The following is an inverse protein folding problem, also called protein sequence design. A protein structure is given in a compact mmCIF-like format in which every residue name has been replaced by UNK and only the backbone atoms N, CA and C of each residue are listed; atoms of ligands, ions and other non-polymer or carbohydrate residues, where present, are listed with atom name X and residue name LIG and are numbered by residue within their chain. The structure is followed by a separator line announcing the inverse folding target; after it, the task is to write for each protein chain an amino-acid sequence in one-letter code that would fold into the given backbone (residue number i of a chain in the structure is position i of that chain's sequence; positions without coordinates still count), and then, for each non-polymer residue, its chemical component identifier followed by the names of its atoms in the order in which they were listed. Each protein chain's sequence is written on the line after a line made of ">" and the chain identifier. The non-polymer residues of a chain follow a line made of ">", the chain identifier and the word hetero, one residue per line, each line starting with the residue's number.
data_IF_306669785298
#
_entry.id   IF_306669785298
#
_cell.length_a   1.000
_cell.length_b   1.000
_cell.length_c   1.000
_cell.angle_alpha   90.00
_cell.angle_beta   90.00
_cell.angle_gamma   90.00
#
_symmetry.space_group_name_H-M   'P 1'
#
loop_
_entity.id
_entity.type
_entity.pdbx_description
1 polymer ?
#
# COMPACT_ATOMS: atom_id res chain seq x y z
N UNK A 1 -29.30 -15.73 -5.61
CA UNK A 1 -30.08 -17.07 -5.77
C UNK A 1 -29.20 -18.02 -4.89
N UNK A 2 -30.25 -19.21 -3.78
CA UNK A 2 -29.32 -19.91 -3.40
C UNK A 2 -29.47 -20.81 -4.69
N UNK A 3 -28.33 -21.21 -5.33
CA UNK A 3 -28.73 -22.65 -6.12
C UNK A 3 -29.32 -23.94 -5.17
N UNK A 4 -30.18 -24.65 -4.92
CA UNK A 4 -30.57 -25.66 -4.45
C UNK A 4 -29.15 -26.61 -4.26
N UNK A 5 -28.65 -26.44 -5.73
CA UNK A 5 -27.24 -27.16 -5.72
C UNK A 5 -25.86 -27.41 -4.79
N UNK A 6 -26.23 -25.92 -4.23
CA UNK A 6 -25.22 -25.60 -3.39
C UNK A 6 -26.11 -25.84 -1.84
N UNK A 7 -27.03 -26.13 -1.47
CA UNK A 7 -28.09 -26.59 -0.29
C UNK A 7 -27.43 -27.82 -0.03
N UNK A 8 -27.81 -28.05 1.33
CA UNK A 8 -27.09 -29.50 1.70
C UNK A 8 -28.07 -29.85 3.18
N UNK A 9 -28.88 -30.80 3.39
CA UNK A 9 -29.89 -31.00 4.48
C UNK A 9 -28.55 -31.75 5.25
N UNK A 10 -28.51 -31.38 6.45
CA UNK A 10 -27.24 -32.09 7.54
C UNK A 10 -28.43 -33.08 8.21
N UNK A 11 -28.07 -34.11 8.28
CA UNK A 11 -28.84 -35.52 9.21
C UNK A 11 -28.07 -35.78 9.55
N UNK A 12 -29.02 -35.95 11.64
CA UNK A 12 -28.34 -36.67 12.46
C UNK A 12 -28.62 -38.02 12.59
N UNK A 13 -27.61 -38.90 12.53
CA UNK A 13 -27.90 -40.27 13.02
C UNK A 13 -27.71 -40.13 14.52
N UNK A 14 -28.89 -40.69 15.43
CA UNK A 14 -28.95 -40.42 16.75
C UNK A 14 -27.99 -42.02 17.38
N UNK A 15 -28.12 -42.88 16.71
CA UNK A 15 -27.62 -44.43 16.84
C UNK A 15 -25.70 -44.15 16.99
N UNK A 16 -24.99 -43.74 15.95
CA UNK A 16 -23.87 -43.44 15.96
C UNK A 16 -23.18 -42.06 16.96
N UNK A 17 -24.16 -40.75 16.75
CA UNK A 17 -24.01 -39.60 16.96
C UNK A 17 -23.16 -39.14 15.81
N UNK A 18 -23.04 -39.21 14.64
CA UNK A 18 -22.40 -39.11 13.39
C UNK A 18 -23.97 -37.95 12.37
N UNK A 19 -22.83 -37.73 12.02
CA UNK A 19 -23.91 -36.88 10.34
C UNK A 19 -23.59 -36.91 9.06
N UNK A 20 -24.69 -36.60 8.59
CA UNK A 20 -24.29 -37.24 6.93
C UNK A 20 -25.46 -35.94 6.00
N UNK A 21 -24.72 -35.41 5.00
CA UNK A 21 -25.03 -34.28 4.33
C UNK A 21 -25.21 -34.82 3.04
N UNK A 22 -26.44 -34.46 2.89
CA UNK A 22 -27.39 -34.82 1.55
C UNK A 22 -27.60 -33.59 0.70
N UNK A 23 -27.58 -33.48 -0.91
CA UNK A 23 -27.34 -32.94 -1.51
C UNK A 23 -28.77 -31.89 -1.97
N UNK A 24 -29.57 -30.59 -1.81
CA UNK A 24 -31.22 -30.68 -1.50
C UNK A 24 -31.67 -30.63 -3.39
N UNK A 25 -30.61 -30.96 -4.10
CA UNK A 25 -31.13 -30.19 -5.72
C UNK A 25 -30.65 -31.81 -6.26
N UNK A 26 -29.86 -33.00 -6.17
CA UNK A 26 -29.34 -34.19 -6.24
C UNK A 26 -29.77 -34.84 -5.60
N UNK A 27 -29.92 -35.17 -4.54
CA UNK A 27 -30.20 -35.79 -3.57
C UNK A 27 -28.76 -37.21 -3.14
N UNK A 28 -27.86 -36.53 -3.79
CA UNK A 28 -26.41 -37.28 -3.69
C UNK A 28 -25.83 -36.88 -2.13
N UNK A 29 -24.89 -37.60 -1.24
CA UNK A 29 -24.68 -37.67 -0.58
C UNK A 29 -23.12 -37.35 -0.19
N UNK A 30 -22.36 -37.05 0.22
CA UNK A 30 -20.89 -37.08 0.27
C UNK A 30 -20.43 -38.46 1.43
N UNK A 31 -19.37 -39.16 0.68
CA UNK A 31 -19.60 -40.16 0.78
C UNK A 31 -17.56 -40.10 0.91
N UNK A 32 -16.95 -40.78 1.55
CA UNK A 32 -15.91 -41.04 1.84
C UNK A 32 -15.19 -42.35 1.08
N UNK A 33 -14.42 -42.34 0.16
CA UNK A 33 -14.08 -43.97 0.07
C UNK A 33 -12.37 -44.78 0.49
N UNK A 34 -12.77 -45.66 1.28
CA UNK A 34 -11.75 -45.97 2.07
C UNK A 34 -10.55 -46.21 1.22
N UNK A 35 -10.71 -46.96 -0.29
CA UNK A 35 -9.64 -47.60 -0.81
C UNK A 35 -8.40 -45.85 -1.78
N UNK A 36 -9.39 -45.20 -2.27
CA UNK A 36 -9.04 -44.18 -2.42
C UNK A 36 -8.39 -43.07 -1.92
N UNK A 37 -8.67 -43.19 -0.36
CA UNK A 37 -8.72 -42.02 0.56
C UNK A 37 -9.50 -40.82 0.17
N UNK A 38 -10.24 -40.56 -0.60
CA UNK A 38 -10.83 -39.47 -1.13
C UNK A 38 -12.53 -39.10 -0.59
N UNK A 39 -12.63 -38.05 -0.97
CA UNK A 39 -14.27 -37.28 -1.18
C UNK A 39 -14.99 -37.42 -2.34
N UNK A 40 -16.04 -37.64 -2.63
CA UNK A 40 -16.72 -37.46 -3.60
C UNK A 40 -18.13 -37.48 -2.89
N UNK A 41 -19.31 -37.50 -3.95
CA UNK A 41 -20.79 -37.26 -3.78
C UNK A 41 -21.01 -38.12 -4.70
N UNK A 42 -22.01 -38.76 -4.09
CA UNK A 42 -22.79 -40.15 -5.49
C UNK A 42 -23.91 -40.72 -4.63
N UNK A 43 -25.14 -41.68 -4.98
CA UNK A 43 -26.11 -41.83 -4.84
C UNK A 43 -25.36 -42.69 -3.37
N UNK A 44 -25.75 -42.30 -2.33
CA UNK A 44 -25.55 -43.76 -1.36
C UNK A 44 -26.70 -43.95 -0.24
N UNK A 45 -27.05 -44.92 0.04
CA UNK A 45 -27.92 -44.83 1.77
C UNK A 45 -27.29 -44.31 2.57
N UNK A 46 -27.56 -42.80 3.65
CA UNK A 46 -27.34 -42.57 4.88
C UNK A 46 -26.77 -43.07 6.00
N UNK A 47 -27.02 -44.62 5.76
CA UNK A 47 -27.09 -45.06 6.84
C UNK A 47 -25.36 -46.23 7.00
N UNK A 48 -24.82 -45.85 5.98
CA UNK A 48 -23.48 -46.45 5.75
C UNK A 48 -22.61 -45.74 6.59
N UNK A 49 -21.28 -46.42 6.79
CA UNK A 49 -20.39 -45.41 7.65
C UNK A 49 -19.73 -44.84 6.81
N UNK A 50 -19.41 -45.10 5.69
CA UNK A 50 -18.85 -44.00 4.58
C UNK A 50 -19.51 -42.86 4.04
N UNK A 51 -20.77 -42.81 4.70
CA UNK A 51 -21.02 -41.40 4.68
C UNK A 51 -21.71 -40.64 5.88
N UNK A 52 -21.14 -41.19 7.33
CA UNK A 52 -21.34 -40.71 8.41
C UNK A 52 -19.65 -39.66 8.88
N UNK A 53 -20.12 -38.75 9.20
CA UNK A 53 -18.95 -37.65 9.83
C UNK A 53 -19.21 -37.36 11.09
N UNK A 54 -18.11 -37.03 11.40
CA UNK A 54 -17.85 -36.13 13.16
C UNK A 54 -17.89 -34.68 12.71
N UNK A 55 -18.55 -34.11 13.65
CA UNK A 55 -18.58 -32.54 13.30
C UNK A 55 -17.69 -32.22 14.89
N UNK A 56 -16.14 -31.77 14.42
CA UNK A 56 -15.99 -31.11 15.78
C UNK A 56 -15.80 -29.69 15.82
N UNK A 57 -16.33 -29.01 16.43
CA UNK A 57 -16.77 -27.75 16.90
C UNK A 57 -15.17 -26.60 16.97
N UNK A 58 -14.75 -25.74 15.26
CA UNK A 58 -13.81 -24.85 15.61
C UNK A 58 -13.80 -23.66 16.73
N UNK A 59 -13.41 -22.62 16.62
CA UNK A 59 -13.53 -21.10 16.77
C UNK A 59 -14.91 -20.63 16.22
N UNK A 60 -15.38 -19.25 16.81
CA UNK A 60 -16.23 -18.52 16.32
C UNK A 60 -15.06 -17.58 15.11
N UNK A 61 -14.98 -17.65 13.93
CA UNK A 61 -14.62 -16.57 13.06
C UNK A 61 -16.18 -15.59 12.73
N UNK A 62 -15.66 -14.36 12.13
CA UNK A 62 -16.33 -13.87 11.58
C UNK A 62 -16.35 -13.49 10.29
N UNK A 63 -17.73 -13.82 9.33
CA UNK A 63 -17.57 -13.84 7.63
C UNK A 63 -18.58 -12.35 7.73
N UNK A 64 -17.89 -11.58 6.71
CA UNK A 64 -19.09 -10.77 6.59
C UNK A 64 -19.70 -9.86 7.33
N UNK A 65 -19.65 -9.38 8.64
CA UNK A 65 -19.88 -8.79 9.94
C UNK A 65 -21.02 -9.60 10.64
N UNK A 66 -20.96 -11.54 10.09
CA UNK A 66 -21.54 -12.16 10.86
C UNK A 66 -20.91 -13.33 11.83
N UNK A 67 -20.98 -13.15 12.83
CA UNK A 67 -20.38 -14.30 13.75
C UNK A 67 -20.59 -15.73 13.25
N UNK A 68 -19.81 -16.21 12.71
CA UNK A 68 -20.29 -17.93 12.78
C UNK A 68 -19.54 -18.68 12.98
N UNK A 69 -19.53 -20.05 13.33
CA UNK A 69 -18.37 -21.14 13.81
C UNK A 69 -18.56 -21.92 12.53
N UNK A 70 -16.91 -22.33 12.50
CA UNK A 70 -16.21 -23.08 11.80
C UNK A 70 -16.29 -24.63 12.60
N UNK A 71 -16.35 -25.92 11.34
CA UNK A 71 -16.50 -27.34 11.59
C UNK A 71 -15.06 -27.88 11.00
N UNK A 72 -14.75 -28.93 11.63
CA UNK A 72 -14.06 -30.08 10.70
C UNK A 72 -15.00 -31.08 10.67
N UNK A 73 -14.90 -31.37 9.49
CA UNK A 73 -15.85 -32.71 9.24
C UNK A 73 -14.68 -33.96 9.23
N UNK A 74 -14.54 -34.49 9.91
CA UNK A 74 -13.66 -35.48 10.24
C UNK A 74 -14.66 -36.84 10.16
N UNK A 75 -14.43 -38.05 9.17
CA UNK A 75 -14.29 -39.42 8.49
C UNK A 75 -13.26 -40.02 9.95
N UNK A 76 -14.67 -40.99 10.89
CA UNK A 76 -13.66 -42.14 11.44
C UNK A 76 -13.38 -43.10 11.17
N UNK A 77 -12.86 -43.48 10.22
CA UNK A 77 -12.28 -44.98 9.61
C UNK A 77 -11.40 -45.89 10.85
N UNK A 78 -11.39 -45.25 12.11
CA UNK A 78 -10.89 -46.54 13.03
C UNK A 78 -9.34 -45.99 13.08
N UNK A 79 -8.91 -45.32 12.17
CA UNK A 79 -7.55 -44.73 12.48
C UNK A 79 -7.23 -43.78 13.29
N UNK A 80 -5.57 -43.90 13.56
CA UNK A 80 -4.75 -43.27 14.50
C UNK A 80 -4.89 -41.41 14.00
N UNK A 81 -4.66 -41.58 12.86
CA UNK A 81 -4.74 -40.35 12.62
C UNK A 81 -6.40 -40.06 11.28
N UNK A 82 -7.13 -39.54 11.60
CA UNK A 82 -8.49 -39.43 10.99
C UNK A 82 -8.38 -38.45 10.07
N UNK A 83 -8.77 -39.00 8.70
CA UNK A 83 -8.57 -38.17 7.35
C UNK A 83 -10.51 -37.08 7.73
N UNK A 84 -9.83 -35.57 7.29
CA UNK A 84 -10.76 -34.36 7.62
C UNK A 84 -11.15 -34.11 6.08
N UNK A 85 -12.37 -33.63 6.02
CA UNK A 85 -12.67 -33.18 4.81
C UNK A 85 -11.65 -31.68 4.40
N UNK A 86 -10.95 -31.24 3.07
CA UNK A 86 -10.11 -30.06 2.79
C UNK A 86 -11.03 -29.47 1.29
N UNK A 87 -10.89 -28.21 1.52
CA UNK A 87 -10.70 -27.73 0.34
C UNK A 87 -9.13 -27.06 -0.49
N UNK A 88 -8.96 -27.88 -1.44
CA UNK A 88 -7.73 -27.97 -2.09
C UNK A 88 -7.78 -26.62 -3.17
N UNK A 89 -7.08 -25.36 -3.43
CA UNK A 89 -7.41 -24.23 -3.74
C UNK A 89 -8.45 -23.75 -4.32
N UNK A 90 -8.94 -24.05 -2.99
CA UNK A 90 -10.76 -23.30 -2.82
C UNK A 90 -11.43 -23.87 -3.49
N UNK A 91 -11.61 -25.03 -4.60
CA UNK A 91 -12.26 -25.73 -5.72
C UNK A 91 -12.26 -26.56 -5.40
N UNK A 92 -11.93 -27.72 -4.69
CA UNK A 92 -11.14 -29.45 -5.00
C UNK A 92 -11.65 -30.22 -3.75
N UNK A 93 -12.55 -30.71 -3.30
CA UNK A 93 -13.05 -31.38 -1.87
C UNK A 93 -11.87 -32.92 -2.23
N UNK A 94 -11.03 -32.78 -1.17
CA UNK A 94 -10.25 -33.78 -0.69
C UNK A 94 -9.94 -34.23 0.63
N UNK A 95 -9.16 -34.85 1.18
CA UNK A 95 -8.99 -35.43 2.26
C UNK A 95 -7.53 -35.06 2.59
N UNK A 96 -7.23 -34.51 3.68
CA UNK A 96 -6.37 -34.22 4.32
C UNK A 96 -6.23 -34.68 6.09
N UNK A 97 -4.66 -35.00 6.59
CA UNK A 97 -4.93 -35.42 7.83
C UNK A 97 -5.15 -34.06 8.59
N UNK A 98 -5.54 -34.46 10.04
CA UNK A 98 -6.66 -33.80 11.00
C UNK A 98 -5.39 -32.35 11.30
N UNK A 99 -5.87 -31.14 11.53
CA UNK A 99 -4.35 -30.30 12.12
C UNK A 99 -5.53 -29.19 12.65
N UNK A 100 -5.65 -29.34 13.79
CA UNK A 100 -5.65 -28.12 15.19
C UNK A 100 -5.77 -26.81 14.79
N UNK A 101 -4.12 -26.65 14.06
CA UNK A 101 -3.11 -25.34 14.17
C UNK A 101 -4.60 -24.48 13.48
N UNK A 102 -3.92 -23.04 13.57
CA UNK A 102 -4.64 -21.54 13.26
C UNK A 102 -4.85 -21.88 11.90
N UNK A 103 -3.92 -21.97 10.69
CA UNK A 103 -3.92 -22.04 9.47
C UNK A 103 -4.44 -23.00 8.89
N UNK A 104 -5.10 -24.10 9.54
CA UNK A 104 -6.18 -25.16 8.65
C UNK A 104 -7.33 -24.15 7.86
N UNK A 105 -7.11 -23.52 7.51
CA UNK A 105 -8.40 -22.58 7.11
C UNK A 105 -9.17 -23.58 5.96
N UNK A 106 -8.71 -24.16 5.17
CA UNK A 106 -8.91 -25.21 4.18
C UNK A 106 -9.78 -26.55 4.92
N UNK A 107 -9.57 -26.92 6.06
CA UNK A 107 -10.45 -28.06 6.75
C UNK A 107 -11.39 -27.45 7.47
N UNK A 108 -11.41 -26.00 7.62
CA UNK A 108 -12.85 -25.70 8.53
C UNK A 108 -14.37 -25.05 7.40
N UNK A 109 -15.77 -25.69 7.97
CA UNK A 109 -16.37 -26.00 7.14
C UNK A 109 -17.19 -24.84 8.05
N UNK A 110 -17.90 -23.96 7.26
CA UNK A 110 -18.78 -23.00 7.53
C UNK A 110 -20.22 -23.89 6.93
N UNK A 111 -21.30 -24.63 8.51
CA UNK A 111 -22.56 -24.68 8.81
C UNK A 111 -23.48 -23.73 8.87
N UNK A 112 -24.27 -22.97 8.00
CA UNK A 112 -24.88 -22.30 8.08
C UNK A 112 -26.41 -22.16 7.77
N UNK A 113 -27.49 -21.35 8.41
CA UNK A 113 -28.43 -21.39 7.72
C UNK A 113 -28.99 -20.63 6.44
N UNK A 114 -29.81 -21.12 5.76
CA UNK A 114 -30.44 -20.47 4.74
C UNK A 114 -30.52 -18.36 4.93
N UNK A 115 -30.94 -18.02 6.16
CA UNK A 115 -31.41 -16.58 6.45
C UNK A 115 -29.82 -15.65 6.23
N UNK A 116 -28.93 -16.69 7.06
CA UNK A 116 -27.79 -16.30 7.61
C UNK A 116 -26.80 -16.02 6.06
N UNK A 117 -26.66 -17.44 5.43
CA UNK A 117 -25.73 -17.25 4.41
C UNK A 117 -26.33 -16.06 3.53
N UNK A 118 -27.85 -16.12 2.72
CA UNK A 118 -28.25 -14.89 1.85
C UNK A 118 -27.97 -13.87 2.73
N UNK A 119 -28.00 -13.11 3.79
CA UNK A 119 -27.25 -12.16 4.49
C UNK A 119 -26.15 -11.59 4.20
N UNK A 120 -25.61 -12.80 4.42
CA UNK A 120 -23.60 -12.81 4.06
C UNK A 120 -23.42 -12.68 2.50
N UNK A 121 -24.08 -13.63 1.90
CA UNK A 121 -24.05 -13.23 0.39
C UNK A 121 -24.45 -11.88 -0.13
N UNK A 122 -25.46 -11.38 0.32
CA UNK A 122 -26.31 -9.79 0.27
C UNK A 122 -25.03 -8.86 0.24
N UNK A 123 -24.44 -8.84 1.59
CA UNK A 123 -23.25 -8.17 2.63
C UNK A 123 -22.50 -8.40 1.23
N UNK A 124 -22.09 -9.22 1.17
CA UNK A 124 -20.63 -9.63 0.16
C UNK A 124 -20.78 -9.10 -1.57
N UNK A 125 -22.17 -9.32 -2.08
CA UNK A 125 -22.60 -8.53 -3.33
C UNK A 125 -22.41 -7.40 -2.99
N UNK A 126 -23.15 -6.14 -1.95
CA UNK A 126 -22.96 -4.82 -2.05
C UNK A 126 -21.57 -4.57 -1.83
N UNK A 127 -20.28 -4.96 -0.96
CA UNK A 127 -19.04 -5.08 -0.98
C UNK A 127 -18.18 -4.89 -1.89
N UNK A 128 -18.09 -6.88 -2.64
CA UNK A 128 -17.29 -6.35 -3.85
C UNK A 128 -18.27 -5.53 -5.12
N UNK A 129 -19.17 -4.93 -5.21
CA UNK A 129 -19.69 -4.20 -6.19
C UNK A 129 -19.49 -2.79 -6.06
N UNK A 130 -19.60 -2.34 -4.47
CA UNK A 130 -18.65 -1.05 -4.46
C UNK A 130 -17.02 -0.41 -4.92
N UNK A 131 -16.45 -1.85 -4.53
CA UNK A 131 -15.16 -2.12 -4.37
C UNK A 131 -14.28 -2.31 -6.25
N UNK A 132 -15.44 -2.76 -6.98
CA UNK A 132 -15.53 -2.60 -8.47
C UNK A 132 -15.95 -1.73 -8.85
N UNK A 133 -16.51 -0.79 -8.83
CA UNK A 133 -17.12 0.55 -9.39
C UNK A 133 -15.71 1.74 -8.43
N UNK A 134 -15.53 1.77 -7.50
CA UNK A 134 -14.87 2.31 -7.08
C UNK A 134 -12.98 2.17 -7.60
N UNK A 135 -12.48 0.72 -7.84
CA UNK A 135 -11.68 0.70 -8.89
C UNK A 135 -11.44 0.80 -10.54
N UNK A 136 -12.99 0.66 -11.01
CA UNK A 136 -13.28 1.13 -12.20
C UNK A 136 -12.79 2.51 -12.40
N UNK A 137 -13.22 3.40 -11.61
CA UNK A 137 -13.14 4.78 -11.87
C UNK A 137 -11.23 5.23 -11.46
N UNK A 138 -10.66 4.18 -10.85
CA UNK A 138 -8.97 4.31 -10.65
C UNK A 138 -8.91 4.10 -11.84
N UNK A 139 -8.99 3.26 -12.35
CA UNK A 139 -8.17 2.41 -13.59
C UNK A 139 -8.94 3.24 -15.06
N UNK A 140 -9.67 4.61 -15.00
CA UNK A 140 -10.28 5.31 -15.68
C UNK A 140 -8.77 6.52 -15.48
N UNK A 141 -8.42 6.39 -14.44
CA UNK A 141 -7.73 7.79 -14.22
C UNK A 141 -6.12 7.45 -14.86
N UNK A 142 -5.55 6.47 -14.50
CA UNK A 142 -4.82 5.92 -15.06
C UNK A 142 -4.80 5.83 -16.34
N UNK A 143 -5.92 5.60 -17.10
CA UNK A 143 -5.82 5.52 -18.61
C UNK A 143 -5.78 7.31 -19.17
N UNK A 144 -5.93 7.72 -18.67
CA UNK A 144 -6.30 9.22 -18.63
C UNK A 144 -5.00 9.83 -18.65
N UNK A 145 -4.01 9.68 -17.80
CA UNK A 145 -2.94 10.02 -17.46
C UNK A 145 -2.02 10.20 -19.14
N UNK A 146 -1.53 10.71 -19.28
CA UNK A 146 -0.95 11.37 -20.59
C UNK A 146 0.86 10.19 -20.74
N UNK A 147 0.74 9.09 -21.69
CA UNK A 147 1.24 8.43 -21.99
C UNK A 147 2.17 7.71 -23.41
N UNK A 148 2.79 7.22 -23.62
CA UNK A 148 2.80 6.60 -25.02
C UNK A 148 2.88 5.13 -24.54
N UNK A 149 2.27 4.21 -25.45
CA UNK A 149 2.40 2.88 -25.54
C UNK A 149 3.71 2.37 -25.92
N UNK A 150 3.99 1.55 -24.80
CA UNK A 150 5.67 0.68 -25.55
C UNK A 150 5.37 -0.53 -26.40
N UNK A 151 3.89 -1.16 -26.39
CA UNK A 151 3.36 -2.16 -27.22
C UNK A 151 1.91 -1.47 -27.55
N UNK A 152 2.54 -1.71 -29.11
CA UNK A 152 1.02 -0.67 -29.76
C UNK A 152 -0.38 -1.79 -29.71
N UNK A 153 -1.06 -0.62 -29.89
CA UNK A 153 -2.73 -1.34 -29.35
C UNK A 153 -2.74 -1.30 -28.15
N UNK A 154 -2.45 -1.54 -26.79
CA UNK A 154 -2.27 -1.52 -25.16
C UNK A 154 -3.51 -0.80 -25.32
N UNK A 155 -4.05 0.30 -25.55
CA UNK A 155 -4.51 1.56 -25.18
C UNK A 155 -6.27 0.83 -25.80
N UNK A 156 -5.98 -0.02 -26.85
CA UNK A 156 -7.24 -0.37 -27.43
C UNK A 156 -7.64 -1.92 -26.32
N UNK A 157 -6.26 -2.62 -26.06
CA UNK A 157 -6.76 -3.91 -25.35
C UNK A 157 -7.26 -3.17 -24.22
N UNK A 158 -6.77 -2.44 -23.35
CA UNK A 158 -7.67 -1.77 -22.54
C UNK A 158 -9.02 -1.30 -22.12
N UNK A 159 -9.00 -0.66 -23.03
CA UNK A 159 -10.15 0.28 -23.70
C UNK A 159 -11.33 -0.74 -23.98
N UNK A 160 -11.44 -2.22 -24.24
CA UNK A 160 -12.26 -3.53 -25.09
C UNK A 160 -12.40 -4.14 -23.61
N UNK A 161 -11.08 -4.54 -23.13
CA UNK A 161 -11.21 -5.45 -21.36
C UNK A 161 -12.23 -4.39 -20.42
N UNK A 162 -12.00 -2.81 -20.31
CA UNK A 162 -12.51 -2.39 -19.48
C UNK A 162 -14.09 -2.20 -20.19
N UNK A 163 -14.34 -2.11 -21.26
CA UNK A 163 -16.40 -2.52 -21.78
C UNK A 163 -16.75 -3.96 -21.55
N UNK A 164 -15.56 -4.96 -21.72
CA UNK A 164 -16.19 -6.08 -21.34
C UNK A 164 -16.68 -6.48 -19.45
N UNK A 165 -15.65 -6.17 -19.07
CA UNK A 165 -15.83 -6.11 -17.70
C UNK A 165 -17.32 -5.00 -17.28
N UNK A 166 -17.46 -4.14 -18.29
CA UNK A 166 -18.78 -3.04 -17.91
C UNK A 166 -20.31 -4.30 -18.17
N UNK A 167 -19.79 -4.78 -19.52
CA UNK A 167 -21.05 -5.89 -20.17
C UNK A 167 -21.19 -6.71 -19.24
N UNK A 168 -20.04 -7.57 -18.29
CA UNK A 168 -20.11 -8.71 -17.19
C UNK A 168 -20.98 -8.33 -16.38
N UNK A 169 -20.74 -7.06 -15.52
CA UNK A 169 -21.42 -6.39 -14.66
C UNK A 169 -22.59 -6.32 -14.36
N UNK A 170 -23.63 -6.13 -15.54
CA UNK A 170 -24.75 -6.00 -15.75
C UNK A 170 -25.62 -7.23 -15.53
N UNK A 171 -24.98 -8.36 -15.66
CA UNK A 171 -25.28 -9.56 -15.79
C UNK A 171 -25.27 -10.52 -14.49
N UNK A 172 -24.42 -10.02 -13.81
CA UNK A 172 -23.41 -10.79 -12.31
C UNK A 172 -24.67 -10.32 -11.16
N UNK A 173 -24.60 -11.77 -11.02
CA UNK A 173 -25.78 -11.79 -9.85
C UNK A 173 -25.16 -12.60 -8.40
N UNK A 174 -23.93 -13.25 -8.26
CA UNK A 174 -23.42 -13.48 -7.10
C UNK A 174 -22.54 -12.63 -6.62
N UNK A 175 -21.89 -12.60 -5.40
CA UNK A 175 -20.54 -12.19 -4.78
C UNK A 175 -19.30 -12.62 -5.36
N UNK A 176 -19.34 -14.17 -5.50
CA UNK A 176 -18.25 -14.85 -6.19
C UNK A 176 -17.93 -14.51 -7.71
N UNK A 177 -19.19 -14.05 -8.19
CA UNK A 177 -18.86 -13.45 -9.61
C UNK A 177 -18.13 -11.73 -9.90
N UNK A 178 -18.66 -11.43 -8.76
CA UNK A 178 -18.45 -9.99 -8.81
C UNK A 178 -16.99 -9.82 -8.47
N UNK A 179 -16.68 -11.14 -6.64
CA UNK A 179 -14.74 -11.10 -6.61
C UNK A 179 -14.11 -11.28 -8.08
N UNK A 180 -14.55 -11.94 -8.95
CA UNK A 180 -13.82 -12.38 -10.07
C UNK A 180 -13.78 -11.20 -11.04
N UNK A 181 -14.62 -10.34 -11.07
CA UNK A 181 -14.54 -8.80 -12.14
C UNK A 181 -13.76 -8.50 -11.42
N UNK A 182 -13.40 -8.28 -10.26
CA UNK A 182 -12.71 -7.50 -9.34
C UNK A 182 -11.05 -7.23 -9.95
N UNK A 183 -10.89 -8.75 -9.64
CA UNK A 183 -9.57 -9.39 -9.93
C UNK A 183 -9.32 -9.20 -10.94
N UNK A 184 -10.40 -9.09 -12.42
CA UNK A 184 -10.45 -9.18 -13.43
C UNK A 184 -9.97 -7.62 -14.09
N UNK A 185 -10.19 -6.85 -13.27
CA UNK A 185 -10.03 -4.93 -13.33
C UNK A 185 -8.62 -5.13 -12.75
N UNK A 186 -8.14 -5.54 -11.56
CA UNK A 186 -6.92 -5.27 -11.25
C UNK A 186 -5.65 -6.18 -12.01
N UNK A 187 -6.19 -7.05 -12.72
CA UNK A 187 -5.43 -8.04 -13.97
C UNK A 187 -5.11 -6.71 -14.97
N UNK A 188 -6.38 -6.46 -15.68
CA UNK A 188 -6.41 -5.31 -16.50
C UNK A 188 -5.34 -4.12 -16.23
N UNK A 189 -5.90 -3.36 -15.24
CA UNK A 189 -4.51 -2.50 -14.81
C UNK A 189 -3.04 -2.91 -14.41
N UNK A 190 -2.69 -3.91 -14.15
CA UNK A 190 -1.99 -4.53 -14.46
C UNK A 190 -0.86 -4.36 -15.91
N UNK A 191 -2.10 -5.07 -16.50
CA UNK A 191 -1.57 -5.18 -18.07
C UNK A 191 -1.15 -4.04 -18.63
N UNK A 192 -2.29 -2.80 -18.10
CA UNK A 192 -2.01 -1.99 -19.28
C UNK A 192 -0.59 -1.26 -18.41
N UNK A 193 -0.72 -0.90 -17.12
CA UNK A 193 0.97 -0.48 -16.40
C UNK A 193 2.09 -0.67 -17.33
N UNK A 194 2.34 -2.35 -17.52
CA UNK A 194 3.32 -3.23 -17.78
C UNK A 194 3.93 -3.14 -19.02
N UNK A 195 3.02 -2.19 -19.82
CA UNK A 195 3.04 -1.61 -21.64
C UNK A 195 2.84 -0.20 -21.92
N UNK A 196 3.06 0.85 -20.94
CA UNK A 196 3.34 2.13 -20.95
C UNK A 196 4.21 2.77 -19.93
N UNK A 197 4.28 4.02 -20.73
CA UNK A 197 5.40 4.72 -20.10
C UNK A 197 4.43 5.96 -20.22
N UNK A 198 4.96 6.76 -19.13
CA UNK A 198 4.27 8.24 -18.68
C UNK A 198 4.76 9.28 -19.74
N UNK A 199 4.39 10.43 -20.52
CA UNK A 199 4.96 11.03 -21.68
C UNK A 199 5.53 12.26 -20.59
N UNK A 200 5.33 12.37 -19.33
CA UNK A 200 6.62 13.57 -18.39
C UNK A 200 6.69 12.55 -16.95
N UNK A 201 7.79 13.10 -16.58
CA UNK A 201 8.23 12.99 -15.23
C UNK A 201 7.29 13.68 -14.14
N UNK A 202 6.60 14.72 -14.38
CA UNK A 202 5.85 15.48 -13.59
C UNK A 202 4.61 14.72 -13.59
N UNK A 203 3.71 13.86 -14.69
CA UNK A 203 2.41 13.08 -15.10
C UNK A 203 3.08 12.02 -15.01
N UNK A 204 3.41 11.37 -13.56
CA UNK A 204 3.01 9.90 -14.02
C UNK A 204 1.94 9.26 -13.30
N UNK A 205 2.03 7.92 -13.44
CA UNK A 205 0.58 7.48 -13.15
C UNK A 205 0.85 7.41 -11.22
N UNK A 206 -0.57 7.55 -10.94
CA UNK A 206 -0.91 7.63 -9.70
C UNK A 206 -1.24 6.49 -9.21
N UNK A 207 -0.17 5.70 -8.58
CA UNK A 207 -0.63 4.31 -8.13
C UNK A 207 -1.06 3.93 -6.34
N UNK A 208 -0.96 6.01 -6.06
CA UNK A 208 -1.50 5.69 -4.19
C UNK A 208 -2.46 4.84 -3.66
N UNK A 209 -3.66 4.53 -5.05
CA UNK A 209 -4.69 3.54 -4.38
C UNK A 209 -4.01 1.77 -3.92
N UNK A 210 -2.97 1.95 -4.19
CA UNK A 210 -2.38 0.46 -3.46
C UNK A 210 -2.22 0.69 -2.34
N UNK A 211 -1.69 1.76 -1.83
CA UNK A 211 -1.59 1.99 -0.22
C UNK A 211 -2.65 1.78 0.63
N UNK A 212 -2.59 1.36 1.63
CA UNK A 212 -4.10 0.88 2.28
C UNK A 212 -3.39 2.25 3.26
N UNK A 213 -4.40 2.98 3.81
CA UNK A 213 -4.71 4.08 4.41
C UNK A 213 -3.16 5.21 4.33
N UNK A 214 -3.39 5.37 3.18
CA UNK A 214 -2.00 6.36 2.76
C UNK A 214 -2.12 8.14 3.27
N UNK A 215 -3.26 8.43 3.98
CA UNK A 215 -3.33 9.73 4.76
C UNK A 215 -3.37 9.64 6.13
N UNK A 216 -2.88 8.57 6.81
CA UNK A 216 -3.05 8.12 8.25
C UNK A 216 -4.52 8.45 8.77
N UNK A 217 -5.42 8.42 8.64
CA UNK A 217 -6.62 8.16 9.58
C UNK A 217 -7.09 7.11 10.18
N UNK A 218 -6.30 6.10 9.84
CA UNK A 218 -6.17 4.76 10.26
C UNK A 218 -5.07 3.97 9.94
N UNK A 219 -4.68 2.91 10.81
CA UNK A 219 -3.77 2.34 10.58
C UNK A 219 -3.82 0.72 10.28
N UNK A 220 -4.80 0.15 9.28
CA UNK A 220 -4.96 -1.14 8.38
C UNK A 220 -4.25 -1.19 7.62
N UNK A 221 -3.52 -2.46 7.22
CA UNK A 221 -2.45 -2.55 6.45
C UNK A 221 -0.87 -2.00 7.28
N UNK A 222 -0.93 -1.17 8.17
CA UNK A 222 0.51 -1.04 8.34
C UNK A 222 0.79 -1.73 9.17
N UNK A 223 2.34 -2.24 9.24
CA UNK A 223 2.66 -2.50 10.63
C UNK A 223 3.21 -1.11 11.21
N UNK A 224 3.32 -1.25 12.83
CA UNK A 224 3.71 -0.61 13.70
C UNK A 224 2.47 0.42 14.23
N UNK A 225 3.01 1.26 15.09
CA UNK A 225 1.91 1.91 16.08
C UNK A 225 2.28 3.13 16.13
N UNK A 226 1.77 4.60 15.18
CA UNK A 226 1.88 5.93 15.77
C UNK A 226 1.12 5.98 16.98
N UNK A 227 1.18 7.72 17.28
CA UNK A 227 0.24 7.93 17.49
C UNK A 227 -0.23 8.92 16.48
N UNK A 228 -1.58 8.97 16.46
CA UNK A 228 -2.80 9.02 15.65
C UNK A 228 -3.81 10.56 15.56
N UNK A 229 -3.10 10.98 15.10
CA UNK A 229 -4.16 12.60 15.29
C UNK A 229 -4.41 13.45 13.89
N UNK A 230 -5.16 14.36 13.83
CA UNK A 230 -5.27 15.40 12.93
C UNK A 230 -4.79 14.62 11.00
N UNK A 231 -5.33 13.48 10.89
CA UNK A 231 -4.79 12.53 9.63
C UNK A 231 -3.19 12.31 9.23
N UNK A 232 -2.20 12.41 11.13
CA UNK A 232 -1.43 12.57 11.07
C UNK A 232 -0.78 11.73 11.89
N UNK A 233 -0.05 11.15 11.39
CA UNK A 233 1.17 10.01 12.46
C UNK A 233 2.22 10.71 13.13
N UNK A 234 2.54 10.02 14.29
CA UNK A 234 3.59 10.46 14.62
C UNK A 234 4.55 9.65 16.18
N UNK A 235 5.80 9.88 16.41
CA UNK A 235 6.67 9.30 17.27
C UNK A 235 7.56 10.19 17.80
N UNK A 236 7.41 9.91 19.21
CA UNK A 236 8.25 11.35 19.70
C UNK A 236 9.27 10.32 21.18
N UNK A 237 10.23 10.70 20.68
CA UNK A 237 11.19 10.10 21.69
C UNK A 237 11.66 8.73 21.47
N UNK A 238 11.14 7.87 19.79
CA UNK A 238 11.10 6.60 19.44
C UNK A 238 11.66 6.21 18.42
N UNK A 239 12.57 5.03 18.55
CA UNK A 239 13.09 4.19 17.37
C UNK A 239 11.99 3.94 16.93
N UNK A 240 11.73 3.17 15.59
CA UNK A 240 10.71 2.60 14.72
C UNK A 240 10.86 2.54 13.14
N UNK A 241 9.83 1.38 12.96
CA UNK A 241 9.61 1.30 11.59
C UNK A 241 8.61 1.02 11.59
N UNK A 242 7.78 2.00 10.67
CA UNK A 242 6.27 2.12 10.34
C UNK A 242 6.26 2.11 8.72
N UNK A 243 5.58 0.85 8.25
CA UNK A 243 5.74 0.14 6.81
C UNK A 243 4.16 -0.58 6.39
N UNK A 244 4.22 -0.52 5.21
CA UNK A 244 3.21 -1.62 4.72
C UNK A 244 4.34 -2.50 3.32
N UNK A 245 3.61 -3.65 2.58
CA UNK A 245 4.00 -3.88 1.24
C UNK A 245 3.00 -3.95 0.45
N UNK A 246 3.82 -3.48 -0.68
CA UNK A 246 2.39 -3.08 -2.09
C UNK A 246 2.69 -4.15 -2.69
N UNK A 247 2.28 -5.36 -3.18
CA UNK A 247 2.57 -6.13 -3.88
C UNK A 247 1.95 -6.49 -5.49
N UNK A 248 2.39 -7.46 -6.39
CA UNK A 248 1.63 -6.85 -7.89
C UNK A 248 1.80 -6.17 -8.42
N UNK A 249 3.41 -5.72 -8.40
CA UNK A 249 3.60 -4.56 -9.24
C UNK A 249 4.51 -4.84 -10.70
N UNK A 250 4.33 -4.10 -11.97
CA UNK A 250 4.87 -4.14 -13.12
C UNK A 250 6.49 -3.65 -13.25
N UNK A 251 6.85 -4.08 -13.64
CA UNK A 251 8.20 -3.97 -13.69
C UNK A 251 8.59 -2.47 -14.62
N UNK A 252 9.58 -1.65 -13.76
CA UNK A 252 9.88 -0.48 -13.32
C UNK A 252 9.91 0.58 -12.85
N UNK A 253 9.74 2.02 -13.07
CA UNK A 253 10.81 3.23 -12.21
C UNK A 253 9.60 3.38 -10.94
N UNK A 254 9.47 3.66 -9.72
CA UNK A 254 8.57 4.00 -8.55
C UNK A 254 8.81 5.44 -7.79
N UNK A 255 7.92 5.94 -7.57
CA UNK A 255 8.68 6.61 -6.27
C UNK A 255 7.55 6.76 -5.34
N UNK A 256 8.06 7.26 -4.04
CA UNK A 256 7.22 7.47 -2.95
C UNK A 256 6.90 7.99 -2.50
N UNK A 257 6.78 9.44 -2.35
CA UNK A 257 6.34 10.23 -1.93
C UNK A 257 5.41 10.42 -0.61
N UNK A 258 6.06 11.35 0.59
CA UNK A 258 5.68 11.33 2.03
C UNK A 258 5.61 12.87 2.21
N UNK A 259 5.29 13.45 3.28
CA UNK A 259 4.57 14.42 3.58
C UNK A 259 5.33 14.46 5.24
N UNK A 260 6.33 14.46 5.57
CA UNK A 260 7.68 14.19 6.67
C UNK A 260 8.18 15.25 7.35
N UNK A 261 8.34 15.28 8.76
CA UNK A 261 9.54 16.04 9.09
C UNK A 261 10.62 15.49 10.21
N UNK A 262 11.61 15.56 10.79
CA UNK A 262 12.08 15.08 12.28
C UNK A 262 12.37 16.58 12.76
N UNK A 263 12.22 17.27 13.84
CA UNK A 263 12.75 17.92 15.03
C UNK A 263 13.32 17.39 15.82
N UNK A 264 14.87 17.38 15.38
CA UNK A 264 15.59 16.84 16.41
C UNK A 264 16.08 17.34 17.75
N UNK A 265 15.39 17.22 19.13
CA UNK A 265 15.33 18.54 20.12
C UNK A 265 14.59 19.29 20.70
N UNK A 266 14.60 20.43 21.14
CA UNK A 266 13.63 21.51 21.27
C UNK A 266 13.77 22.12 19.66
N UNK A 267 13.17 22.97 19.46
CA UNK A 267 12.71 23.77 18.48
C UNK A 267 14.12 24.92 18.15
N UNK A 268 14.78 25.17 19.00
CA UNK A 268 16.21 26.23 19.72
C UNK A 268 17.34 25.08 18.86
N UNK A 269 17.20 23.74 19.60
CA UNK A 269 18.47 23.08 19.24
C UNK A 269 18.42 22.89 18.07
N UNK A 270 16.99 21.94 17.30
CA UNK A 270 17.10 21.83 16.08
C UNK A 270 17.30 23.48 15.30
N UNK A 271 17.04 24.16 15.34
CA UNK A 271 17.47 25.52 14.44
C UNK A 271 19.04 25.87 14.30
N UNK A 272 19.51 25.29 15.88
CA UNK A 272 21.11 25.80 16.18
C UNK A 272 21.86 24.36 14.89
N UNK A 273 21.57 23.39 14.96
CA UNK A 273 21.52 22.18 14.37
C UNK A 273 21.56 22.24 12.71
N UNK A 274 20.59 23.32 12.43
CA UNK A 274 20.02 23.31 10.72
C UNK A 274 21.45 24.63 10.77
N UNK A 275 21.41 25.69 11.45
CA UNK A 275 22.62 26.43 11.11
C UNK A 275 23.82 26.27 10.80
N UNK A 276 24.04 25.20 11.71
CA UNK A 276 25.65 24.55 11.62
C UNK A 276 25.32 23.41 10.64
N UNK A 277 25.03 23.33 9.92
CA UNK A 277 24.94 22.48 8.36
C UNK A 277 25.03 21.26 9.26
N UNK A 278 24.33 20.57 10.12
CA UNK A 278 24.19 19.09 10.48
C UNK A 278 22.79 19.20 10.87
N UNK A 279 21.73 18.87 10.47
CA UNK A 279 20.30 18.53 10.54
C UNK A 279 20.22 17.40 11.63
N UNK A 280 21.07 16.78 12.37
CA UNK A 280 21.09 15.42 13.27
C UNK A 280 19.55 14.84 12.56
N UNK A 281 19.09 15.07 11.73
CA UNK A 281 17.92 13.53 11.25
C UNK A 281 18.32 12.49 10.89
N UNK A 282 17.62 11.39 11.59
CA UNK A 282 17.81 10.20 11.76
C UNK A 282 16.76 9.69 11.40
N UNK A 283 15.74 10.10 11.21
CA UNK A 283 14.52 9.57 10.52
C UNK A 283 14.45 9.58 8.82
N UNK A 284 14.23 8.35 8.05
CA UNK A 284 13.99 8.62 6.17
C UNK A 284 13.00 7.34 5.98
N UNK A 285 12.84 8.15 5.24
CA UNK A 285 11.50 7.25 4.01
C UNK A 285 12.03 6.45 3.51
N UNK A 286 11.59 5.25 3.20
CA UNK A 286 12.41 3.92 2.18
C UNK A 286 10.86 3.59 1.26
N UNK A 287 11.62 3.02 0.28
CA UNK A 287 11.06 2.32 -0.78
C UNK A 287 11.55 1.03 -1.15
N UNK A 288 11.90 -0.24 -0.80
CA UNK A 288 12.35 -1.46 -1.16
C UNK A 288 13.80 -1.18 -0.09
N UNK A 289 14.63 -1.32 -0.56
CA UNK A 289 16.48 -1.33 -0.58
C UNK A 289 16.75 0.63 -0.93
N UNK A 290 15.91 1.22 -1.09
CA UNK A 290 16.17 2.90 -0.96
C UNK A 290 16.22 3.70 0.04
N UNK A 291 16.56 4.77 0.89
CA UNK A 291 15.88 5.38 1.46
C UNK A 291 16.60 6.78 1.35
N UNK A 292 15.88 8.05 1.71
CA UNK A 292 15.88 9.41 1.90
C UNK A 292 15.55 9.58 3.55
N UNK A 293 16.82 10.43 4.24
CA UNK A 293 15.85 11.16 5.28
C UNK A 293 15.24 12.24 4.78
N UNK A 294 14.53 12.50 5.99
CA UNK A 294 13.57 13.61 5.78
C UNK A 294 13.54 14.57 5.78
N UNK A 295 13.15 15.40 5.43
CA UNK A 295 13.13 17.08 6.53
C UNK A 295 13.02 17.46 7.52
N UNK A 296 14.70 18.24 7.79
CA UNK A 296 14.58 18.58 9.38
C UNK A 296 13.09 19.86 9.35
N UNK A 297 13.04 20.12 10.62
CA UNK A 297 11.57 20.73 10.90
C UNK A 297 11.96 22.34 10.28
N UNK A 298 13.12 22.55 10.47
CA UNK A 298 13.63 24.58 10.19
C UNK A 298 13.73 24.41 8.79
N UNK A 299 13.98 23.43 8.14
CA UNK A 299 13.73 23.73 6.38
C UNK A 299 12.97 24.41 5.64
N UNK A 300 11.61 24.07 6.29
CA UNK A 300 10.77 25.03 5.45
C UNK A 300 9.82 25.89 6.99
N UNK A 301 10.46 26.69 7.46
CA UNK A 301 9.73 27.09 8.66
C UNK A 301 9.88 28.54 7.72
N UNK A 302 8.30 28.90 7.92
CA UNK A 302 7.76 30.46 7.92
C UNK A 302 8.06 31.57 7.92
N UNK A 303 8.02 32.37 7.62
CA UNK A 303 7.98 34.22 7.80
C UNK A 303 6.70 34.52 8.87
N UNK A 304 5.65 33.74 8.08
CA UNK A 304 4.64 34.00 8.89
C UNK A 304 3.36 33.00 9.89
N UNK A 305 3.49 32.74 10.91
CA UNK A 305 2.46 31.54 11.61
C UNK A 305 1.65 31.70 10.54
N UNK A 306 0.82 30.09 10.40
CA UNK A 306 -0.20 29.82 10.15
C UNK A 306 -1.14 29.63 10.93
N UNK A 307 -1.05 29.70 12.79
CA UNK A 307 -2.00 30.48 13.37
C UNK A 307 -2.99 29.28 13.75
N UNK A 308 -2.31 28.29 13.68
CA UNK A 308 -3.48 26.69 13.46
C UNK A 308 -2.31 25.95 14.43
N UNK A 309 -2.87 25.40 15.87
CA UNK A 309 -2.45 24.57 16.78
C UNK A 309 -0.80 25.50 17.24
N UNK A 310 -0.21 24.86 17.35
CA UNK A 310 1.56 25.22 18.69
C UNK A 310 2.03 25.43 17.54
N UNK A 311 2.78 26.78 17.38
CA UNK A 311 4.09 26.59 16.27
C UNK A 311 4.86 27.23 17.69
N UNK A 312 6.40 27.27 17.38
CA UNK A 312 7.60 27.60 17.85
C UNK A 312 8.17 28.53 16.97
N UNK A 313 8.38 29.51 17.72
CA UNK A 313 8.98 31.01 17.06
C UNK A 313 10.95 30.86 17.32
N UNK A 314 11.56 30.87 15.76
CA UNK A 314 12.69 30.56 15.67
C UNK A 314 13.44 31.67 16.20
N UNK A 315 15.01 32.39 16.67
CA UNK A 315 15.37 32.50 17.29
C UNK A 315 16.45 33.10 15.89
N UNK A 316 15.38 33.46 14.63
CA UNK A 316 15.91 33.89 13.71
C UNK A 316 15.63 35.24 13.08
N UNK A 317 16.02 36.46 12.61
CA UNK A 317 16.03 37.81 12.10
C UNK A 317 15.56 37.49 10.78
N UNK A 318 14.89 37.95 10.07
CA UNK A 318 13.54 38.28 10.74
C UNK A 318 12.85 36.67 11.52
N UNK A 319 11.93 36.77 12.34
CA UNK A 319 11.62 35.53 13.09
C UNK A 319 10.88 34.62 12.40
N UNK A 320 10.95 33.25 12.15
CA UNK A 320 10.33 32.42 11.31
C UNK A 320 10.00 31.19 12.91
N UNK A 321 9.05 30.07 12.07
CA UNK A 321 8.03 29.38 12.64
C UNK A 321 7.82 28.24 12.25
N UNK A 322 8.00 27.18 12.95
CA UNK A 322 7.50 25.66 12.80
C UNK A 322 6.59 24.76 13.72
N UNK A 323 6.20 24.18 12.95
CA UNK A 323 5.19 23.18 14.03
C UNK A 323 6.02 22.72 14.99
N UNK A 324 4.79 22.49 16.30
CA UNK A 324 5.48 22.40 17.14
C UNK A 324 4.13 21.00 18.04
N UNK A 325 3.31 20.80 17.27
CA UNK A 325 2.14 19.94 17.93
C UNK A 325 2.01 19.62 16.68
N UNK A 326 0.84 18.26 16.49
CA UNK A 326 0.17 17.56 15.52
C UNK A 326 -0.64 18.45 14.67
N UNK A 327 -1.52 18.97 15.31
CA UNK A 327 -2.45 19.97 14.70
C UNK A 327 -1.66 21.02 13.83
N UNK A 328 -0.59 21.96 14.23
CA UNK A 328 -0.25 22.79 13.46
C UNK A 328 0.47 21.66 12.24
N UNK A 329 1.36 20.74 12.83
CA UNK A 329 1.99 19.81 11.45
C UNK A 329 1.20 19.64 10.72
N UNK A 330 -0.20 19.16 10.68
CA UNK A 330 -1.12 18.51 9.77
C UNK A 330 -1.64 19.98 9.35
N UNK A 331 -1.61 20.77 9.41
CA UNK A 331 -2.02 22.46 8.39
C UNK A 331 -1.07 22.83 7.48
N UNK A 332 0.82 22.29 7.70
CA UNK A 332 1.72 22.77 7.29
C UNK A 332 1.68 21.63 6.07
N UNK A 333 1.16 20.83 6.44
CA UNK A 333 1.33 19.36 5.48
C UNK A 333 -0.05 19.96 4.53
N UNK A 334 -1.03 20.04 4.72
CA UNK A 334 -2.13 20.65 3.89
C UNK A 334 -1.99 22.08 2.96
N UNK A 335 -0.92 22.62 3.29
CA UNK A 335 -0.57 23.82 3.06
C UNK A 335 1.17 23.38 2.18
N UNK A 336 1.26 21.86 1.71
CA UNK A 336 1.78 21.28 0.33
C UNK A 336 3.79 21.30 1.38
N UNK A 337 4.02 21.50 2.43
CA UNK A 337 4.99 21.52 2.70
C UNK A 337 5.79 20.08 3.59
N UNK A 338 7.21 20.21 3.58
CA UNK A 338 7.59 19.01 3.77
C UNK A 338 7.72 17.86 3.47
N UNK A 339 7.37 17.82 1.69
CA UNK A 339 7.45 16.81 1.18
C UNK A 339 8.69 16.05 0.66
N UNK A 340 8.61 14.62 0.77
CA UNK A 340 10.25 14.09 0.65
C UNK A 340 9.96 13.09 -0.38
N UNK A 341 10.73 12.75 -0.84
CA UNK A 341 10.53 11.58 -1.77
C UNK A 341 11.70 10.33 -2.10
N UNK A 342 11.36 9.50 -2.30
CA UNK A 342 12.25 8.37 -2.95
C UNK A 342 12.23 7.92 -3.86
N UNK A 343 12.83 7.18 -4.89
CA UNK A 343 12.82 5.99 -5.74
C UNK A 343 13.25 4.51 -6.00
N UNK A 344 12.92 3.96 -6.49
CA UNK A 344 13.22 2.93 -7.00
C UNK A 344 12.76 2.25 -7.90
N UNK A 345 13.52 0.72 -8.16
CA UNK A 345 13.05 0.39 -9.48
C UNK A 345 12.61 -1.29 -9.12
N UNK A 346 11.79 -1.77 -10.06
CA UNK A 346 10.93 -3.04 -10.12
C UNK A 346 11.80 -3.86 -11.17
N UNK A 347 12.44 -4.71 -11.24
CA UNK A 347 13.23 -5.19 -12.00
C UNK A 347 12.76 -6.52 -12.65
N UNK A 348 11.42 -6.84 -11.86
CA UNK A 348 10.73 -8.64 -11.94
C UNK A 348 9.70 -8.15 -11.94
N UNK A 349 8.78 -9.21 -13.06
CA UNK A 349 7.57 -8.92 -13.08
C UNK A 349 6.73 -9.65 -11.56
N UNK A 350 5.33 -8.97 -10.61
CA UNK A 350 5.31 -9.22 -10.11
C UNK A 350 5.49 -9.40 -8.82
N UNK A 351 6.35 -8.26 -8.43
CA UNK A 351 7.37 -8.23 -7.26
C UNK A 351 6.52 -7.37 -6.52
N UNK A 352 7.34 -7.34 -5.57
CA UNK A 352 6.42 -6.11 -4.10
C UNK A 352 7.30 -5.04 -3.53
N UNK A 353 6.94 -4.25 -3.25
CA UNK A 353 8.09 -3.31 -2.63
C UNK A 353 7.76 -2.83 -1.08
N UNK A 354 8.16 -3.11 -0.42
CA UNK A 354 7.99 -2.84 1.23
C UNK A 354 8.04 -0.96 0.90
N UNK A 355 7.58 -0.35 1.51
CA UNK A 355 7.20 1.37 1.52
C UNK A 355 7.22 1.77 3.33
N UNK A 356 7.89 2.73 3.36
CA UNK A 356 7.68 3.20 5.18
C UNK A 356 8.47 4.24 5.29
N UNK A 357 8.61 4.48 6.54
CA UNK A 357 9.18 5.56 7.49
C UNK A 357 9.83 4.79 8.70
N UNK A 358 11.35 5.39 9.00
CA UNK A 358 11.60 4.78 9.84
C UNK A 358 12.86 5.53 10.60
N UNK A 359 12.96 5.41 11.98
CA UNK A 359 13.82 6.27 12.67
C UNK A 359 14.76 4.98 13.78
N UNK A 360 16.14 5.00 13.43
CA UNK A 360 17.42 4.11 13.81
C UNK A 360 17.57 4.86 14.92
N UNK A 361 17.31 5.68 15.60
CA UNK A 361 18.52 6.51 16.78
C UNK A 361 17.15 7.55 16.94
N UNK A 362 16.72 7.62 18.11
CA UNK A 362 16.20 8.51 18.81
C UNK A 362 17.07 9.65 19.89
N UNK A 363 16.52 10.41 20.58
CA UNK A 363 17.19 11.24 21.98
C UNK A 363 15.95 12.10 22.21
N UNK A 364 16.30 12.66 24.05
CA UNK A 364 15.51 13.68 24.32
C UNK A 364 15.04 14.49 23.20
N UNK A 365 13.34 14.67 22.81
CA UNK A 365 12.64 15.35 22.46
C UNK A 365 12.76 15.78 20.95
N UNK A 366 13.17 14.21 20.21
CA UNK A 366 13.08 14.10 18.95
C UNK A 366 11.77 13.75 18.70
N UNK A 367 11.35 13.84 17.74
CA UNK A 367 10.07 14.12 16.97
C UNK A 367 10.20 14.01 15.53
N UNK A 368 9.46 12.83 15.41
CA UNK A 368 8.97 12.83 13.74
C UNK A 368 7.74 12.08 13.01
N UNK A 369 6.83 13.54 12.41
CA UNK A 369 5.68 13.45 12.15
C UNK A 369 5.73 13.07 10.83
N UNK A 370 4.62 12.39 9.86
CA UNK A 370 3.78 12.15 8.73
C UNK A 370 3.28 12.10 8.01
N UNK A 371 2.54 11.78 7.12
CA UNK A 371 1.48 11.78 6.58
C UNK A 371 1.52 11.88 4.96
N UNK A 372 0.36 11.25 4.15
CA UNK A 372 0.37 11.40 2.76
C UNK A 372 1.47 10.39 2.00
N UNK A 373 1.18 9.29 2.42
CA UNK A 373 1.94 8.43 1.17
C UNK A 373 1.52 8.03 0.17
N UNK A 374 2.58 8.72 -0.95
CA UNK A 374 2.01 8.67 -2.29
C UNK A 374 2.41 8.00 -3.35
N UNK A 375 2.09 6.88 -3.64
CA UNK A 375 3.03 5.97 -4.59
C UNK A 375 2.64 6.46 -6.54
N UNK A 376 3.52 6.62 -7.07
CA UNK A 376 4.31 7.24 -8.08
C UNK A 376 4.31 6.19 -9.21
N UNK A 377 4.27 5.96 -10.52
CA UNK A 377 4.92 5.42 -11.57
C UNK A 377 5.40 5.29 -12.70
N UNK A 378 6.34 5.46 -13.37
CA UNK A 378 7.05 5.86 -14.04
C UNK A 378 7.37 5.13 -15.16
N UNK A 379 6.76 3.90 -15.62
CA UNK A 379 7.02 2.81 -16.49
C UNK A 379 8.22 2.50 -16.97
N UNK A 380 8.69 2.13 -17.88
CA UNK A 380 10.06 1.83 -18.46
C UNK A 380 10.75 3.53 -18.52
N UNK A 381 10.77 4.31 -18.27
CA UNK A 381 11.69 5.92 -17.97
C UNK A 381 12.76 5.35 -17.31
N UNK A 382 13.53 5.84 -17.81
CA UNK A 382 15.22 5.36 -17.11
C UNK A 382 15.25 6.00 -15.77
N UNK A 383 15.60 5.26 -14.53
CA UNK A 383 15.93 5.54 -13.27
C UNK A 383 16.43 6.90 -13.05
N UNK A 384 17.25 7.05 -13.36
CA UNK A 384 17.99 8.50 -13.88
C UNK A 384 17.43 10.01 -13.29
N UNK A 385 16.34 9.62 -14.59
CA UNK A 385 15.53 10.88 -14.93
C UNK A 385 14.35 11.02 -13.14
N UNK A 386 14.14 9.52 -12.95
CA UNK A 386 12.63 9.68 -11.40
C UNK A 386 13.58 10.46 -10.24
N UNK A 387 15.13 9.66 -10.49
CA UNK A 387 15.53 10.11 -8.95
C UNK A 387 15.10 11.14 -8.77
N UNK A 388 14.85 11.66 -7.59
CA UNK A 388 15.13 12.90 -6.63
C UNK A 388 16.25 13.82 -7.11
N UNK A 389 16.28 14.65 -8.28
CA UNK A 389 17.47 15.96 -8.44
C UNK A 389 17.94 16.28 -7.03
N UNK A 390 19.42 15.81 -6.71
CA UNK A 390 20.02 15.78 -5.36
C UNK A 390 20.69 17.64 -5.50
N UNK A 391 19.77 18.41 -5.08
CA UNK A 391 20.63 19.70 -5.12
C UNK A 391 22.19 19.23 -5.14
N UNK A 392 23.10 19.61 -5.48
CA UNK A 392 24.30 19.75 -5.52
C UNK A 392 23.98 20.97 -4.46
N UNK A 393 24.18 20.69 -3.39
CA UNK A 393 24.80 21.89 -2.42
C UNK A 393 26.17 22.64 -3.31
N UNK A 394 26.32 22.86 -4.23
CA UNK A 394 27.25 23.85 -4.33
C UNK A 394 27.94 24.58 -3.18
N UNK A 395 29.12 24.19 -2.37
CA UNK A 395 29.35 24.46 -1.54
C UNK A 395 30.06 25.82 -1.76
N UNK A 396 28.80 26.44 -1.14
CA UNK A 396 29.02 28.61 -0.98
C UNK A 396 30.97 28.49 -0.73
N UNK A 397 31.73 28.22 -1.95
CA UNK A 397 33.11 28.84 -1.50
C UNK A 397 32.57 30.47 -1.66
N UNK A 398 32.84 31.53 -1.02
CA UNK A 398 32.27 32.68 -1.04
C UNK A 398 32.18 32.97 -2.71
N UNK A 399 30.82 33.11 -3.04
CA UNK A 399 31.06 34.02 -4.45
C UNK A 399 31.32 35.16 -4.69
N UNK A 400 31.68 35.78 -3.18
CA UNK A 400 33.13 37.35 -3.21
C UNK A 400 33.89 37.29 -4.05
N UNK A 401 34.77 35.97 -4.88
CA UNK A 401 36.15 36.34 -5.09
C UNK A 401 36.02 36.18 -6.58
N UNK A 402 34.72 35.08 -7.23
CA UNK A 402 35.37 34.90 -8.65
C UNK A 402 34.52 36.24 -9.30
N UNK A 403 35.40 36.46 -10.38
CA UNK A 403 35.11 37.44 -11.41
C UNK A 403 35.11 36.36 -12.77
N UNK A 404 34.06 36.62 -13.70
CA UNK A 404 34.13 36.64 -14.95
C UNK A 404 34.13 37.70 -16.17
N UNK A 405 34.42 37.43 -17.36
CA UNK A 405 33.95 37.96 -18.31
C UNK A 405 32.18 38.15 -18.49
N UNK A 406 31.92 38.47 -19.54
CA UNK A 406 30.55 38.35 -19.81
C UNK A 406 30.39 37.08 -20.74
N UNK A 407 31.51 36.90 -21.20
CA UNK A 407 31.55 35.36 -22.56
C UNK A 407 31.57 33.98 -21.30
N UNK A 408 31.44 34.60 -20.30
CA UNK A 408 31.75 33.50 -18.85
C UNK A 408 32.97 32.74 -18.83
N UNK A 409 34.06 32.96 -18.62
CA UNK A 409 35.45 33.04 -18.93
C UNK A 409 36.16 33.56 -17.38
N UNK A 410 36.40 32.40 -16.59
CA UNK A 410 36.70 32.92 -15.06
C UNK A 410 38.01 33.93 -14.73
N UNK A 411 38.21 34.63 -14.38
CA UNK A 411 39.03 35.51 -14.33
C UNK A 411 40.11 35.03 -12.61
N UNK A 412 41.15 34.90 -12.51
CA UNK A 412 42.11 34.13 -11.44
C UNK A 412 42.27 35.89 -10.81
N UNK A 413 41.84 36.35 -9.78
CA UNK A 413 42.59 37.13 -9.12
C UNK A 413 43.36 37.50 -8.02
N UNK A 414 43.68 35.86 -7.64
CA UNK A 414 44.81 35.73 -6.97
C UNK A 414 45.20 36.91 -6.19
N UNK A 415 44.50 37.44 -5.25
CA UNK A 415 44.75 38.38 -3.71
C UNK A 415 44.92 39.79 -4.76
N UNK A 416 44.36 40.34 -6.26
CA UNK A 416 44.17 41.41 -6.70
C UNK A 416 42.75 42.29 -6.62
N UNK A 417 42.48 43.28 -5.96
CA UNK A 417 41.07 43.83 -6.02
C UNK A 417 40.83 44.34 -6.97
N UNK A 418 39.50 44.06 -7.16
CA UNK A 418 38.72 44.10 -8.30
C UNK A 418 38.71 45.38 -9.09
N UNK A 419 39.52 46.54 -8.38
CA UNK A 419 39.69 48.24 -8.76
C UNK A 419 40.86 47.70 -10.17
N UNK A 420 41.39 46.52 -10.14
CA UNK A 420 42.59 46.48 -11.04
C UNK A 420 42.45 45.67 -12.56
N UNK A 421 40.86 45.21 -12.03
CA UNK A 421 40.81 45.08 -13.70
C UNK A 421 40.69 45.87 -14.79
N UNK A 422 40.81 45.48 -16.12
CA UNK A 422 40.88 46.60 -17.15
C UNK A 422 39.60 46.68 -17.63
N UNK A 423 39.47 48.18 -18.17
CA UNK A 423 38.02 48.56 -18.59
C UNK A 423 37.27 47.69 -19.43
N UNK A 424 36.58 47.04 -18.81
CA UNK A 424 34.85 46.09 -19.53
C UNK A 424 34.17 45.87 -19.24
N UNK A 425 32.98 44.80 -19.06
CA UNK A 425 32.35 44.27 -18.29
C UNK A 425 32.40 42.56 -17.92
N UNK A 426 32.15 42.82 -16.99
CA UNK A 426 32.26 41.38 -15.89
C UNK A 426 31.29 40.89 -14.59
N UNK A 427 31.50 40.04 -14.59
CA UNK A 427 30.21 39.08 -13.35
C UNK A 427 31.41 39.08 -12.55
N UNK A 428 30.59 39.73 -11.41
CA UNK A 428 31.21 39.48 -10.11
C UNK A 428 30.21 39.55 -8.97
N UNK A 429 30.05 38.42 -8.04
CA UNK A 429 29.23 37.98 -7.07
C UNK A 429 27.99 37.58 -7.82
N UNK A 430 27.72 37.29 -8.78
CA UNK A 430 26.53 37.01 -10.07
C UNK A 430 25.69 38.48 -10.80
N UNK A 431 26.66 39.46 -10.30
CA UNK A 431 26.33 40.83 -10.88
C UNK A 431 26.81 40.99 -11.84
N UNK A 432 26.16 41.89 -13.04
CA UNK A 432 27.14 42.47 -13.90
C UNK A 432 27.68 43.71 -13.03
N UNK A 433 29.20 43.87 -13.71
CA UNK A 433 29.94 45.32 -13.42
C UNK A 433 30.15 45.87 -14.12
N UNK A 434 30.49 47.19 -14.77
CA UNK A 434 31.24 47.87 -15.49
C UNK A 434 32.51 48.43 -15.11
N UNK A 435 33.74 47.86 -15.65
CA UNK A 435 34.51 49.15 -15.28
C UNK A 435 35.31 49.91 -16.32
#
# INVERSE_FOLDING_TARGET
>A
MTNDSAAWNVIFNAEKSLYSFKNVATGHVITYDTHTSSMRTGEADGATDDVLFHLMRGRKDVVEGSSVRGYWMIHNDGSESPKVMSAENGSTLTTATYNLGNDATAQRWLILDKNTMESIEMQAKKDYSKQLDDYLDLVKKLRSTPHREDIAGTDKVFDDGLEAIKSRRLTVTSAGKLSRLVADAHALAYNFLSHVTPLSKYEPFDLTFMVMNPGMDQLNGWAGKPALNHSSGEFYQATFDFNQTVSNLPVGSYQLRVQAFQRPGSAETAYQAHMSGDDKVTTEIYLGDRSCKVKQAVTEARETPIGVGNESMLPSNPAKYIPNDMLSASEYFANGLYENNVSARVETENSSLKLGIRCTFSDNMYWSIFDNFRLYYFGNMPFEEVMPVKKIQMQTQSVSDRVFTIDGRAINMHGKEVESLPHGVYIIGGKKVVR
#
